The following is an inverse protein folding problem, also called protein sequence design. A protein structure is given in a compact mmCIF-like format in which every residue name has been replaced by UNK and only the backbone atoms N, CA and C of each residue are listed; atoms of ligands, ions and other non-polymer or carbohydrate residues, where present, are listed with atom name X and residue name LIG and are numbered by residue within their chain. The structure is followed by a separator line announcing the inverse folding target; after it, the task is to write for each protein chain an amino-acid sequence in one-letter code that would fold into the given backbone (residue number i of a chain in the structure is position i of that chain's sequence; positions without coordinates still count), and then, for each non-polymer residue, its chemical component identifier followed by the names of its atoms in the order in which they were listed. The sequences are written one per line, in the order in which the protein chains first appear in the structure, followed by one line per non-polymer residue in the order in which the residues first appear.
data_IF_557962843912
#
_entry.id   IF_557962843912
#
_cell.length_a   1.000
_cell.length_b   1.000
_cell.length_c   1.000
_cell.angle_alpha   90.00
_cell.angle_beta   90.00
_cell.angle_gamma   90.00
#
_symmetry.space_group_name_H-M   'P 1'
#
loop_
_entity.id
_entity.type
_entity.pdbx_description
1 polymer ?
#
# COMPACT_ATOMS: atom_id res chain seq x y z
N UNK A 1 -18.66 -25.14 1.09
CA UNK A 1 -17.32 -24.58 0.66
C UNK A 1 -16.23 -24.35 1.80
N UNK A 2 -15.09 -25.29 1.56
CA UNK A 2 -14.36 -25.03 2.95
C UNK A 2 -13.22 -23.94 2.07
N UNK A 3 -12.76 -23.01 2.51
CA UNK A 3 -11.37 -22.05 2.34
C UNK A 3 -10.32 -22.34 2.95
N UNK A 4 -9.86 -23.51 1.74
CA UNK A 4 -8.41 -23.58 2.67
C UNK A 4 -7.60 -22.96 1.95
N UNK A 5 -6.26 -21.61 2.95
CA UNK A 5 -5.60 -20.86 2.21
C UNK A 5 -4.71 -21.53 2.57
N UNK A 6 -3.94 -21.88 1.35
CA UNK A 6 -2.69 -22.55 1.51
C UNK A 6 -1.63 -21.37 0.91
N UNK A 7 -0.47 -21.62 1.68
CA UNK A 7 0.68 -21.03 1.55
C UNK A 7 1.77 -20.73 0.37
N UNK A 8 1.60 -22.35 -0.18
CA UNK A 8 2.31 -22.83 -1.88
C UNK A 8 1.22 -21.56 -3.17
N UNK A 9 0.76 -20.95 -2.07
CA UNK A 9 -0.23 -20.46 -3.51
C UNK A 9 0.43 -19.16 -3.95
N UNK A 10 0.88 -18.65 -5.10
CA UNK A 10 1.58 -17.58 -5.65
C UNK A 10 0.81 -16.36 -5.33
N UNK A 11 -0.14 -16.01 -5.11
CA UNK A 11 -0.89 -15.24 -4.93
C UNK A 11 -0.70 -14.81 -3.78
N UNK A 12 -0.85 -15.78 -2.58
CA UNK A 12 -0.79 -15.58 -1.21
C UNK A 12 0.80 -15.09 -0.84
N UNK A 13 2.08 -15.72 -1.47
CA UNK A 13 3.18 -15.49 -1.31
C UNK A 13 3.58 -13.96 -2.07
N UNK A 14 2.51 -13.51 -3.04
CA UNK A 14 3.00 -12.51 -3.43
C UNK A 14 2.91 -11.18 -2.34
N UNK A 15 1.27 -11.45 -1.96
CA UNK A 15 0.58 -10.61 -1.07
C UNK A 15 1.83 -10.52 -0.07
N UNK A 16 2.26 -11.41 0.34
CA UNK A 16 2.71 -11.56 1.93
C UNK A 16 4.22 -10.71 1.65
N UNK A 17 4.79 -11.01 0.49
CA UNK A 17 6.14 -10.29 0.16
C UNK A 17 5.86 -8.91 -0.16
N UNK A 18 5.06 -8.49 -1.22
CA UNK A 18 4.95 -6.74 -1.09
C UNK A 18 4.20 -6.49 0.16
N UNK A 19 3.22 -6.75 1.16
CA UNK A 19 3.08 -5.87 2.50
C UNK A 19 4.11 -6.14 3.30
N UNK A 20 4.96 -7.04 3.46
CA UNK A 20 6.44 -7.38 3.72
C UNK A 20 7.49 -5.92 3.71
N UNK A 21 6.90 -5.67 2.09
CA UNK A 21 8.12 -4.58 1.75
C UNK A 21 7.68 -3.16 1.65
N UNK A 22 5.96 -3.13 2.17
CA UNK A 22 5.31 -1.64 2.47
C UNK A 22 5.49 -1.15 3.30
N UNK A 23 5.94 -2.92 4.34
CA UNK A 23 6.34 -2.59 6.05
C UNK A 23 7.22 -1.69 6.26
N UNK A 24 8.77 -2.65 5.40
CA UNK A 24 9.42 -2.29 5.81
C UNK A 24 9.79 -0.56 5.60
N UNK A 25 9.28 -0.06 4.32
CA UNK A 25 8.79 1.27 4.28
C UNK A 25 8.71 1.86 4.82
N UNK A 26 7.37 1.33 5.59
CA UNK A 26 6.62 2.44 6.34
C UNK A 26 7.45 2.37 8.08
N UNK A 27 8.02 1.73 8.43
CA UNK A 27 9.35 1.77 9.31
C UNK A 27 10.32 2.45 9.53
N UNK A 28 10.78 2.60 8.12
CA UNK A 28 12.00 3.29 7.88
C UNK A 28 11.14 5.19 7.91
N UNK A 29 10.16 5.27 7.43
CA UNK A 29 9.31 6.61 7.62
C UNK A 29 8.77 6.93 9.10
N UNK A 30 8.77 6.06 9.73
CA UNK A 30 8.58 6.34 11.54
C UNK A 30 10.03 7.17 12.07
N UNK A 31 10.40 6.12 12.07
CA UNK A 31 11.77 7.39 12.76
C UNK A 31 12.57 8.62 11.69
N UNK A 32 12.11 8.63 10.74
CA UNK A 32 12.52 9.65 10.27
C UNK A 32 11.46 10.95 10.24
N UNK A 33 10.53 10.74 10.02
CA UNK A 33 9.10 11.25 10.89
C UNK A 33 9.50 11.76 12.57
N UNK A 34 9.96 11.21 12.97
CA UNK A 34 10.33 11.26 14.82
C UNK A 34 11.67 12.20 15.16
N UNK A 35 12.58 11.84 14.34
CA UNK A 35 13.94 12.72 14.20
C UNK A 35 13.96 14.07 13.73
N UNK A 36 12.78 13.97 13.10
CA UNK A 36 12.53 15.44 12.30
C UNK A 36 12.01 16.36 13.47
N UNK A 37 11.04 15.96 14.19
CA UNK A 37 10.77 16.69 15.30
C UNK A 37 12.03 16.56 16.71
N UNK A 38 12.78 15.96 17.00
CA UNK A 38 13.78 15.88 17.73
C UNK A 38 15.13 16.69 17.56
N UNK A 39 15.35 16.88 16.39
CA UNK A 39 16.21 17.64 15.78
C UNK A 39 15.66 18.97 14.89
N UNK A 40 14.50 20.08 15.30
CA UNK A 40 14.20 21.39 14.90
C UNK A 40 15.50 21.93 14.38
N UNK A 41 15.88 22.14 13.16
CA UNK A 41 17.01 23.09 13.04
C UNK A 41 17.59 22.34 11.80
N UNK A 42 17.66 20.70 11.39
CA UNK A 42 18.38 20.32 10.42
C UNK A 42 17.30 19.85 9.29
N UNK A 43 16.11 19.74 9.22
CA UNK A 43 15.20 19.70 8.23
C UNK A 43 14.53 21.00 7.67
N UNK A 44 14.29 21.68 6.84
CA UNK A 44 13.31 22.78 7.04
C UNK A 44 11.98 23.02 7.31
N UNK A 45 10.96 21.71 7.22
CA UNK A 45 9.92 21.71 7.78
C UNK A 45 9.62 20.53 7.85
N UNK A 46 9.51 20.21 9.36
CA UNK A 46 9.52 18.64 9.93
C UNK A 46 7.90 18.34 9.92
N UNK A 47 7.30 19.28 9.77
CA UNK A 47 5.63 18.65 9.28
C UNK A 47 5.82 18.05 7.94
N UNK A 48 6.46 17.92 6.64
CA UNK A 48 6.46 17.62 5.59
C UNK A 48 6.35 15.94 5.37
N UNK A 49 7.71 15.26 6.94
CA UNK A 49 8.17 14.15 6.71
C UNK A 49 6.53 13.55 7.27
N UNK A 50 6.25 14.12 8.44
CA UNK A 50 5.15 13.47 9.77
C UNK A 50 3.55 13.28 8.89
N UNK A 51 3.37 14.14 8.28
CA UNK A 51 1.97 14.65 7.03
C UNK A 51 2.08 13.12 5.97
N UNK A 52 3.55 12.91 5.36
CA UNK A 52 3.94 11.69 4.60
C UNK A 52 3.66 10.55 5.41
N UNK A 53 4.16 10.42 6.21
CA UNK A 53 4.19 8.91 6.97
C UNK A 53 2.46 9.06 7.63
N UNK A 54 1.43 9.80 7.81
CA UNK A 54 0.49 9.62 7.98
C UNK A 54 -0.82 9.51 6.81
N UNK A 55 -0.04 10.06 5.92
CA UNK A 55 -0.74 9.42 4.42
C UNK A 55 -0.62 8.18 3.91
N UNK A 56 0.89 7.73 3.92
CA UNK A 56 0.77 6.50 3.57
C UNK A 56 0.49 5.69 4.66
N UNK A 57 0.31 5.77 6.27
CA UNK A 57 -0.18 4.67 6.81
C UNK A 57 -1.53 4.84 6.65
N UNK A 58 -2.37 5.85 6.36
CA UNK A 58 -3.84 5.57 5.98
C UNK A 58 -4.31 5.68 5.17
N UNK A 59 -3.60 5.11 3.47
CA UNK A 59 -3.32 4.24 2.82
C UNK A 59 -3.14 2.87 2.56
N UNK A 60 -1.87 2.33 3.57
CA UNK A 60 -1.24 1.28 3.21
C UNK A 60 -2.80 0.40 4.35
N UNK A 61 -3.39 1.01 5.53
CA UNK A 61 -3.76 0.37 6.09
C UNK A 61 -5.44 -0.52 5.54
N UNK A 62 -5.90 -0.25 4.73
CA UNK A 62 -6.96 -0.33 4.04
C UNK A 62 -6.42 -1.50 2.92
N UNK A 63 -5.21 -1.00 2.33
CA UNK A 63 -4.91 -1.79 1.28
C UNK A 63 -4.51 -3.21 1.93
N UNK A 64 -3.65 -3.62 3.29
CA UNK A 64 -3.42 -4.75 3.85
C UNK A 64 -4.54 -5.43 4.14
N UNK A 65 -6.01 -4.57 4.87
CA UNK A 65 -6.75 -5.49 5.44
C UNK A 65 -7.95 -5.58 3.96
N UNK A 66 -8.22 -5.27 2.98
CA UNK A 66 -8.65 -5.81 1.74
C UNK A 66 -7.77 -6.69 1.06
N UNK A 67 -6.23 -6.27 0.86
CA UNK A 67 -5.46 -7.31 0.04
C UNK A 67 -5.33 -8.63 1.07
N UNK A 68 -5.91 -8.59 2.14
CA UNK A 68 -6.05 -10.04 3.14
C UNK A 68 -7.35 -10.79 2.73
N UNK A 69 -8.10 -10.47 2.65
CA UNK A 69 -9.44 -10.41 2.08
C UNK A 69 -9.81 -10.65 0.64
N UNK A 70 -9.10 -9.90 -0.02
CA UNK A 70 -8.93 -10.47 -1.73
C UNK A 70 -8.23 -11.72 -1.92
N UNK A 71 -7.07 -12.11 -1.38
CA UNK A 71 -7.21 -13.06 -1.01
C UNK A 71 -7.88 -14.74 -0.90
N UNK A 72 -8.33 -14.55 0.12
CA UNK A 72 -9.86 -15.21 0.45
C UNK A 72 -10.97 -15.79 -0.47
N UNK A 73 -10.59 -14.21 -1.82
CA UNK A 73 -11.69 -15.07 -2.74
C UNK A 73 -11.50 -15.50 -3.53
N UNK A 74 -10.14 -16.09 -3.91
CA UNK A 74 -9.62 -16.75 -4.70
C UNK A 74 -9.40 -16.78 -6.20
N UNK A 75 -9.30 -15.17 -6.51
CA UNK A 75 -9.68 -14.45 -7.85
C UNK A 75 -8.45 -15.00 -8.42
N UNK A 76 -8.37 -15.06 -10.09
CA UNK A 76 -7.57 -15.51 -10.71
C UNK A 76 -6.13 -14.94 -10.59
N UNK A 77 -5.30 -15.29 -10.68
CA UNK A 77 -3.36 -15.53 -9.62
C UNK A 77 -3.12 -14.04 -10.78
N UNK A 78 -3.46 -13.87 -12.13
CA UNK A 78 -2.44 -13.36 -12.90
C UNK A 78 -3.08 -11.77 -12.78
N UNK A 79 -4.08 -11.57 -12.18
CA UNK A 79 -4.83 -9.81 -12.16
C UNK A 79 -4.68 -9.94 -10.42
N UNK A 80 -4.35 -11.13 -9.20
CA UNK A 80 -4.15 -10.22 -8.04
C UNK A 80 -2.88 -10.26 -7.91
N UNK A 81 -1.83 -11.28 -8.82
CA UNK A 81 -0.45 -10.71 -9.00
C UNK A 81 -0.01 -9.66 -9.22
N UNK A 82 -0.48 -8.74 -10.89
CA UNK A 82 -0.73 -7.33 -11.24
C UNK A 82 -0.47 -6.35 -10.61
N UNK A 83 -2.06 -7.00 -9.97
CA UNK A 83 -2.95 -5.09 -8.70
C UNK A 83 -1.78 -5.31 -7.34
N UNK A 84 -1.85 -6.47 -6.81
CA UNK A 84 -0.29 -6.05 -5.67
C UNK A 84 0.74 -5.51 -6.40
N UNK A 85 1.75 -5.99 -7.41
CA UNK A 85 2.92 -5.48 -8.05
C UNK A 85 2.74 -3.73 -8.37
N UNK A 86 1.32 -3.43 -9.10
CA UNK A 86 1.00 -2.28 -9.34
C UNK A 86 1.22 -1.22 -8.35
N UNK A 87 0.48 -1.74 -7.35
CA UNK A 87 0.86 -1.00 -6.13
C UNK A 87 1.31 -0.27 -5.34
N UNK A 88 2.39 -1.79 -4.82
CA UNK A 88 3.16 -1.74 -4.60
C UNK A 88 4.42 -0.85 -5.23
N UNK A 89 4.45 -0.38 -6.78
CA UNK A 89 4.93 0.27 -6.90
C UNK A 89 5.11 1.82 -7.29
N UNK A 90 3.44 2.12 -7.27
CA UNK A 90 3.40 2.91 -7.49
C UNK A 90 3.87 3.83 -5.96
N UNK A 91 3.21 2.87 -4.53
CA UNK A 91 3.70 3.37 -3.52
C UNK A 91 4.92 3.69 -3.39
N UNK A 92 6.04 3.03 -3.90
CA UNK A 92 7.42 3.68 -3.97
C UNK A 92 7.79 4.77 -5.29
N UNK A 93 6.71 5.17 -5.87
CA UNK A 93 7.21 6.67 -6.92
C UNK A 93 6.53 7.31 -5.53
N UNK A 94 5.62 7.28 -4.48
CA UNK A 94 5.05 8.21 -3.79
C UNK A 94 6.04 8.82 -3.25
N UNK A 95 7.02 7.57 -2.25
CA UNK A 95 7.58 8.29 -1.36
C UNK A 95 9.12 8.56 -2.05
N UNK A 96 9.46 8.57 -2.75
CA UNK A 96 9.85 9.07 -4.15
C UNK A 96 9.79 10.36 -4.56
N UNK A 97 9.20 10.83 -4.83
CA UNK A 97 8.13 12.22 -5.03
C UNK A 97 7.95 13.15 -4.22
N UNK A 98 7.86 12.50 -2.20
CA UNK A 98 8.15 13.08 -1.36
C UNK A 98 9.51 13.50 -0.90
N UNK A 99 10.50 12.29 -1.25
CA UNK A 99 11.74 12.19 -0.82
C UNK A 99 12.47 13.45 -1.34
N UNK A 100 12.39 13.37 -2.97
CA UNK A 100 13.45 13.92 -3.95
C UNK A 100 12.15 15.33 -4.59
N UNK A 101 12.84 16.07 -5.06
CA UNK A 101 11.79 17.05 -5.62
C UNK A 101 12.32 17.08 -7.36
N UNK A 102 13.02 15.91 -7.58
CA UNK A 102 12.98 15.42 -9.24
C UNK A 102 11.73 14.99 -10.08
N UNK A 103 10.75 14.37 -8.95
CA UNK A 103 9.42 13.50 -9.69
C UNK A 103 8.60 14.44 -10.02
N UNK A 104 8.06 15.04 -10.81
CA UNK A 104 6.63 15.97 -11.26
C UNK A 104 5.79 16.11 -10.45
N UNK A 105 5.32 16.90 -9.83
CA UNK A 105 3.94 16.34 -8.71
C UNK A 105 3.11 15.45 -9.56
N UNK A 106 2.47 15.77 -10.76
CA UNK A 106 1.72 15.00 -11.37
C UNK A 106 1.83 13.35 -11.15
N UNK A 107 3.40 13.21 -11.50
CA UNK A 107 3.50 11.50 -11.48
C UNK A 107 3.02 11.03 -10.27
N UNK A 108 3.17 11.73 -8.90
CA UNK A 108 2.68 11.34 -7.57
C UNK A 108 1.96 11.04 -7.63
N UNK A 109 0.92 12.19 -8.18
CA UNK A 109 -0.42 12.54 -8.15
C UNK A 109 -1.01 11.17 -8.65
N UNK A 110 -0.96 11.11 -9.68
CA UNK A 110 -1.24 9.81 -10.45
C UNK A 110 -0.79 8.45 -9.87
N UNK A 111 0.42 8.45 -9.16
CA UNK A 111 0.60 7.47 -8.43
C UNK A 111 -0.33 7.06 -6.90
N UNK A 112 -0.93 8.13 -6.65
CA UNK A 112 -1.46 8.54 -5.21
C UNK A 112 -3.03 7.66 -5.68
N UNK A 113 -3.43 8.35 -6.94
CA UNK A 113 -4.93 7.58 -7.44
C UNK A 113 -4.87 6.73 -7.71
N UNK A 114 -3.35 5.84 -8.81
CA UNK A 114 -4.03 4.74 -9.01
C UNK A 114 -3.61 3.32 -8.02
N UNK A 115 -3.08 3.97 -6.66
CA UNK A 115 -3.11 3.30 -5.39
C UNK A 115 -4.37 2.75 -4.96
N UNK A 116 -5.14 4.23 -4.89
CA UNK A 116 -6.41 4.50 -4.06
C UNK A 116 -7.09 3.62 -4.97
N UNK A 117 -7.52 3.77 -6.09
CA UNK A 117 -7.98 2.83 -7.28
C UNK A 117 -7.98 1.45 -7.49
N UNK A 118 -6.89 0.82 -6.97
CA UNK A 118 -6.36 -0.58 -6.60
C UNK A 118 -7.00 -1.47 -5.44
N UNK A 119 -7.20 -0.14 -4.38
CA UNK A 119 -7.78 -0.57 -2.83
C UNK A 119 -9.37 -0.52 -3.13
N UNK A 120 -9.61 0.63 -4.20
CA UNK A 120 -11.21 0.70 -4.53
C UNK A 120 -11.52 -1.04 -4.84
N UNK A 121 -10.96 -1.13 -6.03
CA UNK A 121 -11.12 -2.44 -6.95
C UNK A 121 -11.17 -3.70 -6.36
N UNK A 122 -10.60 -3.64 -5.35
CA UNK A 122 -10.13 -5.19 -4.72
C UNK A 122 -11.42 -4.87 -3.04
N UNK A 123 -11.57 -3.84 -2.89
CA UNK A 123 -13.09 -4.22 -1.66
C UNK A 123 -14.16 -4.31 -2.57
N UNK A 124 -14.57 -3.61 -3.57
CA UNK A 124 -15.75 -3.82 -4.47
C UNK A 124 -15.63 -5.74 -4.67
N UNK A 125 -14.46 -5.69 -5.10
CA UNK A 125 -14.70 -7.40 -5.90
C UNK A 125 -14.90 -8.29 -4.21
N UNK A 126 -14.31 -7.87 -3.17
CA UNK A 126 -14.23 -8.93 -1.72
C UNK A 126 -16.19 -8.46 -1.62
N UNK A 127 -16.68 -7.43 -1.41
CA UNK A 127 -17.79 -7.25 -1.18
C UNK A 127 -18.74 -8.24 -2.56
N UNK A 128 -18.47 -7.81 -3.75
CA UNK A 128 -19.05 -8.77 -4.24
C UNK A 128 -19.44 -10.06 -3.87
N UNK A 129 -18.11 -10.67 -3.82
CA UNK A 129 -18.27 -12.21 -3.53
C UNK A 129 -18.86 -12.47 -2.45
N UNK A 130 -18.48 -11.88 -1.29
CA UNK A 130 -19.19 -12.18 0.04
C UNK A 130 -20.54 -11.59 -0.11
N UNK A 131 -21.15 -11.16 -0.84
CA UNK A 131 -22.58 -10.38 -1.12
C UNK A 131 -23.75 -11.61 -0.75
N UNK A 132 -23.83 -12.82 -0.63
CA UNK A 132 -24.53 -13.48 -0.39
C UNK A 132 -24.73 -13.68 1.03
N UNK A 133 -24.00 -13.29 1.99
CA UNK A 133 -23.82 -13.42 3.64
C UNK A 133 -24.83 -12.38 3.76
N UNK A 134 -25.22 -11.21 3.25
CA UNK A 134 -26.37 -9.74 3.58
C UNK A 134 -27.54 -10.74 3.31
#
# INVERSE_FOLDING_TARGET
MTITITLDHPLTQTYMVHSALLVVKLLALSPMAAMTWVRKGIFPNPDIVRRAYLSELKNLAPFWLVGALYVTTRPPPDVGISLFRMFTSARMIVILGYATRPVPPVFTDFALILSYLITCYMSMYVVYYYRDAI
#
